data_IF_067465623114
#
_entry.id   IF_067465623114
#
_cell.length_a   1.000
_cell.length_b   1.000
_cell.length_c   1.000
_cell.angle_alpha   90.00
_cell.angle_beta   90.00
_cell.angle_gamma   90.00
#
_symmetry.space_group_name_H-M   'P 1'
#
loop_
_entity.id
_entity.type
_entity.pdbx_description
1 polymer ?
#
# COMPACT_ATOMS: atom_id res chain seq x y z
N UNK A 1 -11.40 -13.50 -8.80
CA UNK A 1 -11.71 -14.83 -8.77
C UNK A 1 -10.96 -15.59 -7.23
N UNK A 2 -11.04 -14.73 -6.25
CA UNK A 2 -10.42 -15.03 -4.76
C UNK A 2 -11.22 -15.43 -3.66
N UNK A 3 -11.76 -16.67 -3.06
CA UNK A 3 -12.77 -16.48 -1.97
C UNK A 3 -14.20 -16.88 -2.39
N UNK A 4 -14.40 -18.31 -3.51
CA UNK A 4 -15.83 -18.58 -3.38
C UNK A 4 -15.02 -19.99 -2.48
N UNK A 5 -15.71 -19.53 -1.19
CA UNK A 5 -15.46 -20.84 -0.26
C UNK A 5 -16.45 -22.44 -0.83
N UNK A 6 -15.58 -23.31 -1.17
CA UNK A 6 -15.80 -24.13 -1.72
C UNK A 6 -16.54 -25.57 -0.96
N UNK A 7 -16.65 -24.80 -0.11
CA UNK A 7 -17.92 -26.15 0.24
C UNK A 7 -19.63 -26.83 0.25
N UNK A 8 -19.74 -25.97 -0.77
CA UNK A 8 -21.24 -26.27 -1.62
C UNK A 8 -21.53 -25.33 -2.73
N UNK A 9 -20.78 -25.72 -3.60
CA UNK A 9 -21.20 -25.42 -5.32
C UNK A 9 -22.39 -26.61 -5.82
N UNK A 10 -23.55 -26.15 -6.08
CA UNK A 10 -24.59 -26.94 -6.40
C UNK A 10 -24.44 -27.32 -7.26
N UNK A 11 -24.59 -28.53 -7.78
CA UNK A 11 -24.15 -29.35 -9.45
C UNK A 11 -24.83 -28.44 -10.62
N UNK A 12 -25.55 -27.61 -10.47
CA UNK A 12 -26.25 -26.87 -11.80
C UNK A 12 -25.13 -25.76 -12.50
N UNK A 13 -24.28 -25.53 -10.77
CA UNK A 13 -23.01 -23.88 -11.03
C UNK A 13 -21.72 -24.83 -11.42
N UNK A 14 -21.80 -26.14 -11.14
CA UNK A 14 -20.39 -26.93 -11.86
C UNK A 14 -21.01 -27.48 -13.41
N UNK A 15 -22.35 -27.97 -13.82
CA UNK A 15 -22.86 -27.88 -14.96
C UNK A 15 -22.82 -27.00 -15.97
N UNK A 16 -22.81 -25.43 -15.45
CA UNK A 16 -22.74 -24.32 -15.92
C UNK A 16 -21.47 -24.08 -16.26
N UNK A 17 -20.77 -24.35 -15.28
CA UNK A 17 -19.44 -23.86 -15.26
C UNK A 17 -18.56 -24.66 -16.71
N UNK A 18 -18.70 -26.06 -16.66
CA UNK A 18 -18.39 -26.71 -17.01
C UNK A 18 -18.95 -26.68 -19.12
N UNK A 19 -20.05 -26.05 -19.10
CA UNK A 19 -21.09 -25.67 -20.22
C UNK A 19 -20.33 -24.55 -20.49
N UNK A 20 -20.20 -23.49 -19.84
CA UNK A 20 -19.12 -22.61 -20.56
C UNK A 20 -17.87 -22.55 -20.80
N UNK A 21 -17.01 -23.67 -19.84
CA UNK A 21 -15.93 -24.03 -19.85
C UNK A 21 -15.66 -24.77 -22.14
N UNK A 22 -16.65 -25.39 -22.40
CA UNK A 22 -16.27 -26.22 -23.03
C UNK A 22 -17.36 -25.24 -24.44
N UNK A 23 -17.92 -24.30 -24.15
CA UNK A 23 -18.62 -23.96 -25.05
C UNK A 23 -17.66 -22.77 -25.59
N UNK A 24 -16.33 -21.95 -24.72
CA UNK A 24 -15.14 -21.49 -25.12
C UNK A 24 -15.38 -19.97 -24.61
N UNK A 25 -16.39 -20.14 -23.14
CA UNK A 25 -16.24 -18.91 -22.17
C UNK A 25 -15.40 -18.75 -22.05
N UNK A 26 -14.33 -19.40 -21.30
CA UNK A 26 -12.93 -19.57 -20.86
C UNK A 26 -12.00 -18.70 -21.71
N UNK A 27 -11.28 -17.76 -21.42
CA UNK A 27 -10.44 -17.12 -22.65
C UNK A 27 -9.38 -18.06 -22.28
N UNK A 28 -8.38 -18.46 -23.63
CA UNK A 28 -7.70 -18.82 -24.02
C UNK A 28 -6.25 -17.95 -23.64
N UNK A 29 -5.11 -18.16 -22.39
CA UNK A 29 -4.17 -17.41 -22.68
C UNK A 29 -2.77 -17.63 -22.53
N UNK A 30 -2.41 -17.07 -23.56
CA UNK A 30 -0.63 -17.23 -24.21
C UNK A 30 0.09 -16.08 -23.03
N UNK A 31 1.33 -16.75 -22.89
CA UNK A 31 1.82 -15.94 -21.44
C UNK A 31 3.22 -16.17 -22.30
N UNK A 32 4.10 -15.45 -21.89
CA UNK A 32 5.83 -15.18 -22.24
C UNK A 32 6.12 -14.04 -21.43
N UNK A 33 7.57 -14.37 -20.99
CA UNK A 33 8.59 -13.64 -20.20
C UNK A 33 9.18 -12.91 -20.84
N UNK A 34 9.35 -11.60 -20.80
CA UNK A 34 10.68 -10.95 -21.04
C UNK A 34 11.96 -10.04 -20.11
N UNK A 35 12.55 -11.04 -19.63
CA UNK A 35 14.12 -10.40 -18.97
C UNK A 35 14.35 -8.83 -19.31
N UNK A 36 14.22 -8.03 -18.17
CA UNK A 36 14.67 -7.20 -18.00
C UNK A 36 15.73 -6.63 -17.09
N UNK A 37 16.97 -6.19 -17.28
CA UNK A 37 18.03 -5.64 -16.18
C UNK A 37 17.42 -4.74 -14.99
N UNK A 38 17.31 -5.28 -13.73
CA UNK A 38 16.57 -4.74 -12.50
C UNK A 38 17.70 -3.48 -12.56
N UNK A 39 16.86 -2.00 -12.90
CA UNK A 39 18.28 -0.99 -12.25
C UNK A 39 17.43 0.00 -11.65
N UNK A 40 17.70 -0.22 -10.49
CA UNK A 40 17.56 1.59 -9.82
C UNK A 40 18.25 2.73 -11.11
N UNK A 41 17.17 3.66 -10.99
CA UNK A 41 17.89 4.86 -11.71
C UNK A 41 18.44 5.60 -10.55
N UNK A 42 19.73 5.43 -11.38
CA UNK A 42 21.02 6.56 -10.44
C UNK A 42 20.78 7.53 -11.15
N UNK A 43 20.49 8.62 -10.44
CA UNK A 43 19.66 10.12 -11.19
C UNK A 43 21.18 10.97 -11.78
N UNK A 44 22.10 10.97 -10.94
CA UNK A 44 22.82 11.95 -11.12
C UNK A 44 24.20 11.47 -12.32
N UNK A 45 24.70 10.49 -12.62
CA UNK A 45 25.62 10.38 -13.83
C UNK A 45 25.21 9.80 -14.45
N UNK A 46 24.36 9.48 -15.37
CA UNK A 46 23.53 9.11 -16.28
C UNK A 46 24.50 7.69 -16.50
N UNK A 47 25.10 7.18 -15.72
CA UNK A 47 25.90 5.92 -15.91
C UNK A 47 25.15 4.78 -15.41
N UNK A 48 25.34 4.16 -16.05
CA UNK A 48 24.56 2.46 -15.57
C UNK A 48 25.29 1.63 -14.67
N UNK A 49 24.78 1.97 -13.44
CA UNK A 49 25.73 0.77 -12.64
C UNK A 49 24.73 -0.31 -12.66
N UNK A 50 26.09 -1.65 -12.47
CA UNK A 50 24.98 -2.81 -12.04
C UNK A 50 24.65 -3.45 -10.87
N UNK A 51 23.50 -4.14 -10.60
CA UNK A 51 22.88 -3.87 -9.33
C UNK A 51 23.58 -4.16 -8.16
N UNK A 52 24.73 -5.13 -8.52
CA UNK A 52 25.52 -5.38 -7.62
C UNK A 52 26.81 -4.57 -6.79
N UNK A 53 26.42 -3.06 -7.28
CA UNK A 53 27.72 -2.10 -7.52
C UNK A 53 26.74 -1.33 -6.42
N UNK A 54 25.64 -1.60 -6.06
CA UNK A 54 24.89 -0.09 -5.11
C UNK A 54 24.10 -1.55 -4.44
N UNK A 55 23.35 -2.30 -4.82
CA UNK A 55 22.55 -3.35 -3.38
C UNK A 55 22.91 -3.05 -2.14
N UNK A 56 24.27 -3.09 -1.68
CA UNK A 56 24.75 -3.15 -0.60
C UNK A 56 24.52 -2.18 0.10
N UNK A 57 24.77 -0.89 -0.46
CA UNK A 57 23.99 0.25 0.07
C UNK A 57 22.78 0.69 0.71
N UNK A 58 22.05 -0.27 0.07
CA UNK A 58 20.47 0.09 -0.16
C UNK A 58 19.88 -0.78 1.02
N UNK A 59 19.92 -0.77 2.26
CA UNK A 59 19.18 -1.39 3.24
C UNK A 59 17.99 -0.79 3.23
N UNK A 60 17.57 -2.06 2.85
CA UNK A 60 15.83 -1.88 3.20
C UNK A 60 15.12 -2.92 4.37
N UNK A 61 13.68 -2.71 4.84
CA UNK A 61 13.36 -3.32 5.67
C UNK A 61 12.00 -4.04 4.78
N UNK A 62 11.97 -5.29 4.78
CA UNK A 62 10.80 -6.05 4.40
C UNK A 62 10.21 -6.40 5.82
N UNK A 63 8.51 -6.86 5.37
CA UNK A 63 7.78 -7.25 6.75
C UNK A 63 8.39 -8.79 6.38
N UNK A 64 8.75 -9.34 7.66
CA UNK A 64 8.36 -10.63 7.86
C UNK A 64 7.05 -11.05 6.84
N UNK A 65 7.41 -12.28 6.44
CA UNK A 65 5.54 -12.86 6.19
C UNK A 65 5.27 -13.81 7.18
N UNK A 66 4.75 -12.93 8.56
CA UNK A 66 4.67 -13.77 9.60
C UNK A 66 3.32 -12.99 10.34
N UNK A 67 2.80 -12.38 9.64
CA UNK A 67 1.62 -12.04 9.93
C UNK A 67 0.77 -13.16 9.78
N UNK A 68 0.40 -13.75 10.85
CA UNK A 68 0.23 -15.46 10.77
C UNK A 68 -1.00 -15.24 10.50
N UNK A 69 -0.94 -15.97 9.10
CA UNK A 69 -3.00 -16.36 8.79
C UNK A 69 -3.31 -17.16 9.86
N UNK A 70 -4.49 -16.86 10.45
CA UNK A 70 -4.93 -17.38 11.69
C UNK A 70 -5.38 -15.77 12.24
N UNK A 71 -6.75 -16.80 13.35
CA UNK A 71 -7.34 -16.40 14.39
C UNK A 71 -6.32 -15.95 15.37
N UNK A 72 -6.27 -14.33 15.97
CA UNK A 72 -5.43 -14.04 17.09
C UNK A 72 -6.35 -14.00 18.54
N UNK A 73 -5.71 -14.62 19.07
CA UNK A 73 -6.44 -14.52 20.70
C UNK A 73 -6.36 -13.01 21.44
N UNK A 74 -7.01 -12.40 21.85
CA UNK A 74 -6.41 -10.77 22.41
C UNK A 74 -7.80 -10.84 23.48
N UNK A 75 -7.12 -10.56 24.86
CA UNK A 75 -7.45 -9.78 26.04
C UNK A 75 -6.95 -8.29 26.39
N UNK A 76 -8.62 -7.70 26.25
CA UNK A 76 -8.91 -5.93 26.97
C UNK A 76 -8.44 -6.19 28.01
N UNK A 77 -7.90 -5.57 28.73
CA UNK A 77 -6.90 -4.85 29.97
C UNK A 77 -6.97 -3.61 30.39
N UNK A 78 -8.06 -2.61 30.20
CA UNK A 78 -8.38 -1.27 29.74
C UNK A 78 -7.50 -0.40 28.90
N UNK A 79 -6.37 0.02 29.55
CA UNK A 79 -5.14 0.51 28.51
C UNK A 79 -3.93 -0.86 28.22
N UNK A 80 -4.31 -1.28 28.39
CA UNK A 80 -3.05 -2.23 28.25
C UNK A 80 -4.15 -3.71 26.97
N UNK A 81 -3.08 -4.36 25.83
CA UNK A 81 -4.23 -5.34 25.19
C UNK A 81 -3.01 -6.25 24.73
N UNK A 82 -3.26 -7.87 25.50
CA UNK A 82 -2.07 -8.82 25.05
C UNK A 82 -3.61 -9.32 24.19
N UNK A 83 -2.34 -10.60 23.09
CA UNK A 83 -2.44 -11.04 22.43
C UNK A 83 -1.54 -12.09 22.34
N UNK A 84 -2.10 -13.44 21.55
CA UNK A 84 -1.68 -14.71 20.94
C UNK A 84 -1.59 -14.86 19.97
N UNK A 85 -1.13 -14.82 18.66
CA UNK A 85 -0.99 -15.86 17.52
C UNK A 85 -0.15 -16.85 17.08
N UNK A 86 -0.27 -17.42 16.12
CA UNK A 86 0.45 -18.10 15.74
C UNK A 86 1.55 -18.05 14.55
N UNK A 87 2.61 -18.38 14.98
CA UNK A 87 3.83 -18.32 14.03
C UNK A 87 4.49 -19.43 13.44
N UNK A 88 4.48 -19.87 12.37
CA UNK A 88 5.04 -21.31 11.90
C UNK A 88 4.72 -22.52 12.55
N UNK A 89 3.37 -22.54 12.96
CA UNK A 89 2.75 -23.06 14.30
C UNK A 89 3.19 -23.22 15.43
N UNK A 90 4.24 -22.23 16.01
CA UNK A 90 4.20 -21.93 16.99
C UNK A 90 3.73 -20.66 18.20
N UNK A 91 2.73 -20.96 19.14
CA UNK A 91 2.11 -19.77 19.88
C UNK A 91 3.11 -18.15 20.07
N UNK A 92 3.30 -17.34 19.87
CA UNK A 92 3.98 -15.99 20.01
C UNK A 92 3.03 -15.14 20.93
N UNK A 93 3.40 -14.58 22.28
CA UNK A 93 2.65 -13.54 23.06
C UNK A 93 3.02 -12.21 22.35
N UNK A 94 2.30 -11.77 22.80
CA UNK A 94 2.60 -9.78 22.56
C UNK A 94 1.64 -9.06 23.43
N UNK A 95 2.43 -8.30 23.36
CA UNK A 95 1.41 -6.93 24.60
C UNK A 95 1.70 -5.52 24.16
N UNK A 96 0.57 -4.37 23.97
CA UNK A 96 0.56 -3.15 23.55
C UNK A 96 0.21 -2.94 24.74
N UNK A 97 1.52 -2.25 25.15
CA UNK A 97 1.32 -1.22 26.72
C UNK A 97 1.51 0.42 26.07
N UNK A 98 -0.19 0.85 26.99
CA UNK A 98 -0.46 2.10 26.73
C UNK A 98 -0.89 2.08 25.31
N UNK A 99 -2.11 1.90 25.32
CA UNK A 99 -3.25 1.89 24.37
C UNK A 99 -3.23 3.70 24.22
N UNK A 100 -2.91 4.03 23.13
CA UNK A 100 -3.43 4.96 22.91
C UNK A 100 -5.12 5.25 22.39
N UNK A 101 -5.75 5.70 23.30
CA UNK A 101 -7.42 6.30 23.31
C UNK A 101 -7.44 6.14 21.57
N UNK A 102 -8.53 5.77 21.00
CA UNK A 102 -8.88 6.28 19.64
C UNK A 102 -9.99 7.49 20.02
N UNK A 103 -9.72 8.46 19.25
CA UNK A 103 -11.02 9.40 18.82
C UNK A 103 -11.86 9.06 17.60
N UNK A 104 -12.55 8.89 17.98
CA UNK A 104 -13.95 8.53 16.88
C UNK A 104 -14.53 10.11 16.20
N UNK A 105 -14.53 10.15 15.20
CA UNK A 105 -15.64 11.00 14.75
C UNK A 105 -16.87 10.59 13.50
N UNK A 106 -17.70 11.13 14.04
CA UNK A 106 -18.95 10.12 13.36
C UNK A 106 -20.17 11.33 12.55
N UNK A 107 -19.41 12.36 12.83
CA UNK A 107 -20.11 13.62 12.40
C UNK A 107 -20.28 13.51 10.69
N UNK A 108 -22.11 13.69 10.25
CA UNK A 108 -22.21 13.61 9.04
C UNK A 108 -21.31 15.15 8.10
N UNK A 109 -21.25 15.82 8.98
CA UNK A 109 -20.82 17.48 8.30
C UNK A 109 -19.53 17.59 9.09
N UNK A 110 -18.23 17.41 8.86
CA UNK A 110 -16.86 17.79 9.11
C UNK A 110 -16.63 19.24 9.53
N UNK A 111 -17.03 20.29 8.88
CA UNK A 111 -17.13 21.62 8.73
C UNK A 111 -17.92 22.25 10.19
N UNK A 112 -18.57 20.85 10.27
CA UNK A 112 -19.76 21.67 11.69
C UNK A 112 -19.05 21.19 13.49
N UNK A 113 -18.86 22.24 14.12
CA UNK A 113 -18.75 21.83 15.35
C UNK A 113 -19.62 20.87 15.58
N UNK A 114 -18.91 19.57 16.38
CA UNK A 114 -20.26 18.61 17.08
C UNK A 114 -19.27 18.49 18.90
N UNK A 115 -20.23 18.07 19.29
CA UNK A 115 -19.85 17.92 21.16
C UNK A 115 -19.73 16.67 21.09
N UNK A 116 -18.33 16.40 21.88
CA UNK A 116 -17.85 15.30 22.66
C UNK A 116 -19.04 14.34 23.12
N UNK A 117 -19.49 13.10 23.21
CA UNK A 117 -20.42 12.66 23.47
C UNK A 117 -20.32 11.37 24.49
N UNK A 118 -18.83 11.16 24.50
CA UNK A 118 -18.08 10.01 24.82
C UNK A 118 -19.01 9.59 26.63
N UNK A 119 -18.88 11.11 27.27
CA UNK A 119 -19.47 10.82 28.75
C UNK A 119 -21.24 10.71 28.29
N UNK A 120 -21.99 11.06 27.72
CA UNK A 120 -23.13 10.78 27.11
C UNK A 120 -23.60 9.66 26.95
N UNK A 121 -22.68 8.96 26.18
CA UNK A 121 -22.75 7.47 25.92
C UNK A 121 -22.45 6.31 27.20
N UNK A 122 -21.37 6.42 27.84
CA UNK A 122 -21.09 6.30 29.03
C UNK A 122 -22.25 5.87 30.12
N UNK A 123 -22.89 7.10 30.40
CA UNK A 123 -24.00 7.47 31.41
C UNK A 123 -25.24 6.59 30.67
N UNK A 124 -25.46 6.71 29.57
CA UNK A 124 -26.78 6.34 28.97
C UNK A 124 -26.20 4.90 29.28
N UNK A 125 -25.68 4.08 28.38
CA UNK A 125 -25.28 2.55 28.46
C UNK A 125 -25.33 2.09 30.01
N UNK A 126 -24.98 2.87 31.50
CA UNK A 126 -25.30 2.71 32.81
C UNK A 126 -26.55 2.56 32.86
N UNK A 127 -27.56 4.25 32.91
CA UNK A 127 -28.85 4.31 32.81
C UNK A 127 -29.64 3.58 32.10
N UNK A 128 -29.75 2.84 31.13
CA UNK A 128 -30.26 1.98 30.20
C UNK A 128 -30.02 0.90 30.07
N UNK A 129 -29.54 0.38 31.12
CA UNK A 129 -29.00 -1.11 30.51
C UNK A 129 -29.79 -2.07 30.67
N UNK A 130 -31.10 -2.17 31.18
CA UNK A 130 -32.04 -2.83 31.13
C UNK A 130 -32.82 -2.58 30.14
N UNK A 131 -32.79 -1.44 29.21
CA UNK A 131 -33.69 -1.53 27.32
C UNK A 131 -32.87 -1.72 26.37
N UNK A 132 -31.26 -1.57 26.78
CA UNK A 132 -30.38 -1.78 25.65
C UNK A 132 -30.39 -3.21 25.23
N UNK A 133 -30.40 -3.75 24.00
CA UNK A 133 -30.87 -5.12 23.66
C UNK A 133 -28.75 -5.37 23.77
N UNK A 134 -28.58 -6.02 24.98
CA UNK A 134 -27.13 -7.01 24.87
C UNK A 134 -26.87 -7.82 24.54
N UNK A 135 -27.83 -8.93 24.22
CA UNK A 135 -27.97 -10.04 23.03
C UNK A 135 -27.64 -9.75 21.74
N UNK A 136 -28.30 -8.93 20.88
CA UNK A 136 -28.08 -8.38 19.45
C UNK A 136 -26.82 -7.74 19.86
N UNK A 137 -26.58 -6.69 20.85
CA UNK A 137 -24.88 -6.49 20.97
C UNK A 137 -23.81 -7.17 20.62
N UNK A 138 -23.77 -8.49 21.29
CA UNK A 138 -23.18 -9.32 21.82
C UNK A 138 -22.90 -10.40 20.57
N UNK A 139 -24.23 -10.38 19.61
CA UNK A 139 -24.22 -10.98 18.43
C UNK A 139 -22.74 -10.11 17.42
N UNK A 140 -22.97 -8.55 17.36
CA UNK A 140 -21.81 -7.76 16.28
C UNK A 140 -20.79 -7.84 16.72
N UNK A 141 -20.34 -7.77 18.59
CA UNK A 141 -18.99 -8.22 18.81
C UNK A 141 -18.41 -9.16 18.31
N UNK A 142 -19.20 -10.20 18.41
CA UNK A 142 -18.76 -11.48 17.70
C UNK A 142 -18.42 -11.67 16.41
N UNK A 143 -19.49 -11.41 15.71
CA UNK A 143 -19.31 -10.90 13.68
C UNK A 143 -18.48 -10.32 13.53
N UNK A 144 -18.20 -8.93 13.87
CA UNK A 144 -17.44 -8.53 13.72
C UNK A 144 -15.86 -8.55 14.03
N UNK A 145 -15.46 -9.58 15.62
CA UNK A 145 -14.38 -10.11 15.91
C UNK A 145 -14.17 -11.10 14.93
N UNK A 146 -15.08 -12.05 14.16
CA UNK A 146 -14.73 -13.25 13.02
C UNK A 146 -14.76 -12.72 12.35
N UNK A 147 -14.85 -11.77 11.70
CA UNK A 147 -14.64 -10.75 10.09
C UNK A 147 -13.44 -10.41 10.08
N UNK A 148 -13.19 -10.09 11.51
CA UNK A 148 -11.70 -9.81 11.75
C UNK A 148 -10.26 -10.82 12.21
N UNK A 149 -10.51 -11.80 12.02
CA UNK A 149 -10.62 -12.70 12.55
C UNK A 149 -9.29 -12.78 13.80
N UNK A 150 -10.26 -11.99 15.08
CA UNK A 150 -9.75 -12.05 15.96
C UNK A 150 -10.72 -13.08 17.04
N UNK A 151 -10.42 -13.29 17.82
CA UNK A 151 -10.87 -13.81 19.46
C UNK A 151 -10.93 -13.45 20.65
N UNK A 152 -11.96 -12.14 20.89
CA UNK A 152 -12.00 -11.15 22.20
C UNK A 152 -12.01 -11.61 23.12
N UNK A 153 -11.61 -11.58 24.33
CA UNK A 153 -11.78 -11.33 25.61
C UNK A 153 -11.45 -10.36 26.29
N UNK A 154 -12.33 -9.59 27.62
CA UNK A 154 -12.12 -8.89 28.40
C UNK A 154 -11.59 -9.73 29.46
N UNK A 155 -11.33 -8.91 30.52
CA UNK A 155 -10.18 -9.30 31.95
C UNK A 155 -10.77 -10.38 32.06
N UNK A 156 -9.89 -12.18 32.65
CA UNK A 156 -10.83 -12.93 33.48
C UNK A 156 -11.21 -14.10 32.49
N UNK A 157 -10.81 -13.41 30.60
CA UNK A 157 -11.30 -14.20 29.94
C UNK A 157 -13.00 -14.66 29.50
N UNK A 158 -13.71 -13.48 30.19
CA UNK A 158 -14.93 -13.22 29.39
C UNK A 158 -15.71 -13.09 28.66
N UNK A 159 -17.00 -12.76 27.87
CA UNK A 159 -17.17 -12.13 26.87
C UNK A 159 -17.22 -10.51 27.13
N UNK A 160 -16.48 -10.12 26.03
CA UNK A 160 -16.07 -8.35 25.86
C UNK A 160 -17.47 -7.78 25.55
N UNK A 161 -18.06 -6.62 26.86
CA UNK A 161 -19.29 -5.80 26.16
C UNK A 161 -18.59 -4.70 25.83
N UNK A 162 -19.78 -3.44 25.96
CA UNK A 162 -19.12 -2.26 25.20
C UNK A 162 -18.57 -1.71 26.33
N UNK A 163 -18.80 -2.18 27.37
CA UNK A 163 -17.61 -1.29 28.50
C UNK A 163 -16.48 -1.18 28.33
N UNK A 164 -15.95 -3.04 28.13
CA UNK A 164 -14.52 -3.09 27.39
C UNK A 164 -13.75 -2.09 26.06
N UNK A 165 -15.36 -1.87 25.05
CA UNK A 165 -14.68 -0.94 24.42
C UNK A 165 -14.19 0.07 24.61
N UNK A 166 -15.20 0.98 24.89
CA UNK A 166 -15.44 1.97 25.70
C UNK A 166 -14.20 2.46 26.45
N UNK A 167 -13.49 1.41 27.17
CA UNK A 167 -11.98 1.86 27.46
C UNK A 167 -10.75 2.13 26.77
N UNK A 168 -11.19 1.62 25.47
CA UNK A 168 -10.03 1.68 24.46
C UNK A 168 -10.39 3.19 23.55
N UNK A 169 -11.63 4.19 24.20
CA UNK A 169 -11.83 5.25 23.38
C UNK A 169 -12.11 6.52 24.35
N UNK A 170 -11.24 7.72 23.82
CA UNK A 170 -11.34 8.78 24.53
C UNK A 170 -11.88 9.67 24.05
N UNK A 171 -12.50 9.87 22.92
CA UNK A 171 -13.41 11.25 22.69
C UNK A 171 -13.72 10.52 21.02
N UNK A 172 -14.99 11.27 21.16
CA UNK A 172 -16.27 10.81 20.21
C UNK A 172 -16.92 11.94 19.59
N UNK A 173 -17.03 12.32 18.74
CA UNK A 173 -17.42 13.44 18.16
C UNK A 173 -18.51 13.10 16.87
N UNK A 174 -19.60 13.33 18.23
CA UNK A 174 -21.14 13.03 17.58
C UNK A 174 -22.43 14.32 17.78
N UNK A 175 -23.45 13.89 17.09
CA UNK A 175 -24.82 14.63 17.60
C UNK A 175 -24.96 13.99 19.08
N UNK A 176 -25.64 15.36 20.08
CA UNK A 176 -25.84 14.40 20.91
C UNK A 176 -27.15 13.95 21.15
N UNK A 177 -27.51 12.79 22.07
CA UNK A 177 -28.66 12.15 22.54
C UNK A 177 -29.79 13.29 21.93
N UNK A 178 -30.94 12.40 20.81
CA UNK A 178 -32.22 13.35 20.69
C UNK A 178 -33.22 13.39 21.76
N UNK A 179 -34.91 12.79 21.28
CA UNK A 179 -35.93 12.62 21.98
C UNK A 179 -35.40 11.16 22.25
N UNK A 180 -35.04 10.58 21.67
CA UNK A 180 -35.03 8.64 21.95
C UNK A 180 -33.13 8.72 22.13
N UNK A 181 -32.67 8.44 23.37
CA UNK A 181 -31.38 8.45 23.82
C UNK A 181 -31.48 6.70 23.54
N UNK A 182 -31.78 5.78 23.88
CA UNK A 182 -32.20 4.46 24.13
C UNK A 182 -31.75 4.08 22.24
N UNK A 183 -32.41 4.73 21.68
CA UNK A 183 -32.16 4.15 20.00
C UNK A 183 -30.55 4.88 19.64
N UNK A 184 -30.65 5.95 19.99
CA UNK A 184 -29.12 6.86 19.84
C UNK A 184 -27.97 5.46 20.46
N UNK A 185 -28.17 5.35 21.76
CA UNK A 185 -27.11 4.54 22.46
C UNK A 185 -27.15 3.03 21.86
N UNK A 186 -27.85 2.67 20.73
CA UNK A 186 -27.44 1.44 20.62
C UNK A 186 -27.42 1.41 18.93
N UNK A 187 -27.58 2.37 18.00
CA UNK A 187 -26.72 3.19 16.93
C UNK A 187 -25.32 3.11 17.65
N UNK A 188 -24.90 4.05 17.86
CA UNK A 188 -23.94 4.34 18.56
C UNK A 188 -22.85 3.53 19.54
N UNK A 189 -23.43 2.57 20.16
CA UNK A 189 -22.59 1.25 20.37
C UNK A 189 -22.41 -0.04 19.33
N UNK A 190 -23.41 -0.28 18.60
CA UNK A 190 -22.92 -0.78 17.12
C UNK A 190 -22.02 -0.18 15.89
N UNK A 191 -21.81 0.82 16.22
CA UNK A 191 -21.05 1.64 15.23
C UNK A 191 -19.44 1.63 15.85
N UNK A 192 -19.10 2.34 17.04
CA UNK A 192 -17.96 1.69 18.30
C UNK A 192 -17.41 0.70 17.82
N UNK A 193 -17.95 -0.48 17.83
CA UNK A 193 -17.75 -1.81 17.83
C UNK A 193 -17.31 -2.20 16.38
N UNK A 194 -17.60 -1.76 15.03
CA UNK A 194 -17.42 -2.00 13.95
C UNK A 194 -15.86 -1.39 14.00
N UNK A 195 -15.79 -0.35 14.56
CA UNK A 195 -14.49 0.97 14.16
C UNK A 195 -13.44 0.29 14.77
N UNK A 196 -13.73 0.06 16.11
CA UNK A 196 -12.95 -0.03 17.07
C UNK A 196 -12.86 -1.44 17.27
N UNK A 197 -12.79 -2.57 16.82
CA UNK A 197 -12.70 -3.78 16.18
C UNK A 197 -11.44 -3.92 15.45
N UNK A 198 -11.70 -3.03 13.85
CA UNK A 198 -11.33 -2.75 12.92
C UNK A 198 -10.39 -2.11 13.46
N UNK A 199 -9.71 -1.06 14.11
CA UNK A 199 -8.87 -0.50 14.57
C UNK A 199 -7.73 -1.38 15.46
N UNK A 200 -8.53 -1.76 16.02
CA UNK A 200 -7.57 -3.40 16.94
C UNK A 200 -6.66 -4.13 16.64
N UNK A 201 -7.27 -4.77 15.43
CA UNK A 201 -6.64 -5.71 14.55
C UNK A 201 -5.62 -4.75 13.95
N UNK A 202 -5.85 -3.82 13.14
CA UNK A 202 -4.74 -3.29 12.35
C UNK A 202 -3.62 -2.98 13.26
N UNK A 203 -3.99 -2.48 14.46
CA UNK A 203 -3.25 -2.12 15.47
C UNK A 203 -2.21 -3.39 15.93
N UNK A 204 -2.97 -4.42 15.95
CA UNK A 204 -2.19 -5.72 16.71
C UNK A 204 -1.31 -6.19 15.49
N UNK A 205 -1.63 -6.15 14.17
CA UNK A 205 -0.53 -6.66 13.20
C UNK A 205 0.28 -5.49 12.76
N UNK A 206 0.22 -4.42 13.09
CA UNK A 206 0.83 -3.27 12.99
C UNK A 206 1.95 -3.72 14.30
N UNK A 207 1.59 -4.32 15.26
CA UNK A 207 2.41 -4.43 16.46
C UNK A 207 3.54 -6.02 15.99
N UNK A 208 3.04 -6.56 15.73
CA UNK A 208 3.23 -7.66 15.00
C UNK A 208 4.28 -8.30 13.94
N UNK A 209 4.01 -6.50 12.92
CA UNK A 209 5.06 -6.91 12.08
C UNK A 209 6.12 -5.84 12.28
N UNK A 210 5.94 -4.77 12.70
CA UNK A 210 6.62 -3.94 12.92
C UNK A 210 7.96 -4.78 14.15
N UNK A 211 7.62 -5.85 14.69
CA UNK A 211 8.72 -6.41 15.41
C UNK A 211 9.13 -7.08 14.76
N UNK A 212 8.60 -8.11 13.47
CA UNK A 212 9.32 -8.55 12.35
C UNK A 212 9.81 -8.14 11.12
N UNK A 213 9.92 -6.82 11.10
CA UNK A 213 10.91 -6.48 9.70
C UNK A 213 11.91 -7.34 9.88
N UNK A 214 12.61 -7.57 8.94
CA UNK A 214 13.87 -8.58 7.65
C UNK A 214 14.34 -7.50 7.91
N UNK A 215 15.85 -6.70 8.00
CA UNK A 215 16.54 -5.92 7.33
C UNK A 215 17.56 -6.54 6.22
N UNK A 216 17.57 -6.61 5.36
CA UNK A 216 18.32 -7.52 4.73
C UNK A 216 18.33 -6.00 3.12
N UNK A 217 19.97 -6.25 2.30
CA UNK A 217 20.43 -5.19 1.02
C UNK A 217 18.91 -6.02 0.07
N UNK A 218 18.54 -5.22 -0.25
CA UNK A 218 17.75 -4.79 -1.31
C UNK A 218 18.17 -6.00 -2.54
N UNK A 219 17.22 -7.16 -3.13
CA UNK A 219 17.29 -8.22 -3.80
C UNK A 219 17.12 -8.03 -5.03
N UNK A 220 17.64 -8.47 -5.97
CA UNK A 220 17.38 -8.61 -7.63
C UNK A 220 15.72 -9.10 -7.63
N UNK A 221 15.42 -9.92 -7.12
CA UNK A 221 14.03 -10.39 -6.62
C UNK A 221 12.63 -9.47 -6.58
N UNK A 222 13.51 -8.30 -5.67
CA UNK A 222 12.40 -6.96 -5.53
C UNK A 222 12.51 -5.89 -5.91
N UNK A 223 12.65 -6.28 -7.41
CA UNK A 223 12.87 -4.85 -8.98
C UNK A 223 11.96 -5.70 -9.56
N UNK A 224 11.93 -4.93 -10.46
CA UNK A 224 11.50 -5.16 -11.68
C UNK A 224 12.36 -5.77 -12.90
N UNK A 225 12.15 -7.09 -12.77
CA UNK A 225 13.31 -8.08 -13.50
C UNK A 225 12.84 -8.64 -14.38
N UNK A 226 11.48 -8.81 -14.69
CA UNK A 226 10.46 -9.44 -16.22
C UNK A 226 9.32 -8.67 -15.98
N UNK A 227 9.08 -8.39 -17.23
CA UNK A 227 7.46 -8.42 -17.61
C UNK A 227 6.89 -9.42 -18.45
N UNK A 228 5.84 -9.78 -17.89
CA UNK A 228 5.30 -10.87 -17.95
C UNK A 228 4.00 -10.51 -19.40
N UNK A 229 4.01 -10.66 -20.41
CA UNK A 229 3.06 -10.35 -21.33
C UNK A 229 1.59 -11.66 -21.88
N UNK A 230 0.66 -11.20 -22.00
CA UNK A 230 -0.47 -11.79 -21.79
C UNK A 230 -1.22 -11.69 -23.35
N UNK A 231 -1.56 -12.51 -23.92
CA UNK A 231 -2.24 -12.47 -25.04
C UNK A 231 -3.38 -13.57 -24.80
N UNK A 232 -4.80 -12.87 -24.96
CA UNK A 232 -6.28 -13.38 -24.67
C UNK A 232 -6.78 -13.58 -26.29
N UNK A 233 -7.36 -14.96 -26.32
CA UNK A 233 -8.57 -15.69 -27.14
C UNK A 233 -9.18 -16.25 -26.42
N UNK A 234 -10.27 -15.43 -27.34
CA UNK A 234 -11.65 -16.13 -27.02
C UNK A 234 -11.93 -17.31 -27.66
N UNK A 235 -11.40 -18.06 -28.95
CA UNK A 235 -11.69 -19.46 -28.66
C UNK A 235 -10.65 -20.40 -29.08
N UNK A 236 -10.52 -21.53 -29.05
CA UNK A 236 -9.46 -22.46 -29.36
C UNK A 236 -8.98 -22.36 -30.39
N UNK A 237 -9.91 -22.07 -31.31
CA UNK A 237 -8.78 -22.19 -33.08
C UNK A 237 -8.03 -20.99 -33.38
N UNK A 238 -8.75 -20.29 -33.02
CA UNK A 238 -7.55 -18.93 -32.56
C UNK A 238 -6.32 -19.00 -32.06
N UNK A 239 -6.43 -20.06 -31.21
CA UNK A 239 -5.20 -20.13 -30.47
C UNK A 239 -4.35 -21.08 -31.21
N UNK A 240 -5.25 -22.36 -31.71
CA UNK A 240 -4.42 -22.98 -32.06
C UNK A 240 -3.83 -22.76 -33.78
N UNK A 241 -4.42 -22.01 -34.28
CA UNK A 241 -4.27 -20.87 -35.65
C UNK A 241 -3.04 -20.13 -35.51
N UNK A 242 -3.08 -19.24 -34.12
CA UNK A 242 -1.75 -18.89 -33.70
C UNK A 242 -0.72 -19.63 -33.67
N UNK A 243 -0.64 -20.71 -32.50
CA UNK A 243 0.79 -21.43 -32.66
C UNK A 243 1.20 -22.27 -34.05
N UNK A 244 0.20 -22.37 -34.83
CA UNK A 244 0.39 -23.07 -36.06
C UNK A 244 1.45 -21.72 -36.90
N UNK A 245 0.91 -20.73 -36.82
CA UNK A 245 1.76 -19.63 -37.90
C UNK A 245 2.81 -18.82 -37.43
N UNK A 246 3.30 -19.42 -35.72
CA UNK A 246 4.27 -19.01 -35.25
C UNK A 246 5.50 -20.16 -35.74
N UNK A 247 5.09 -21.08 -35.36
CA UNK A 247 5.78 -22.11 -36.02
C UNK A 247 6.31 -22.31 -37.74
N UNK A 248 5.32 -21.84 -38.15
CA UNK A 248 5.56 -22.18 -39.79
C UNK A 248 6.48 -20.76 -40.25
N UNK A 249 6.18 -19.76 -39.90
CA UNK A 249 7.04 -18.48 -39.65
C UNK A 249 8.70 -18.83 -39.83
N UNK A 250 8.76 -19.38 -38.40
CA UNK A 250 9.88 -20.00 -37.61
C UNK A 250 10.43 -20.96 -39.13
N UNK A 251 9.86 -21.83 -39.37
CA UNK A 251 10.79 -22.83 -39.77
C UNK A 251 10.78 -22.27 -41.79
N UNK A 252 10.49 -21.06 -41.75
CA UNK A 252 10.46 -20.46 -43.43
C UNK A 252 11.62 -19.56 -43.11
N UNK A 253 12.56 -19.72 -42.24
CA UNK A 253 13.23 -18.41 -42.26
C UNK A 253 13.06 -17.61 -42.11
N UNK A 254 11.58 -16.36 -42.58
CA UNK A 254 11.77 -15.46 -42.45
C UNK A 254 11.24 -14.30 -41.43
N UNK A 255 12.84 -14.54 -40.61
CA UNK A 255 12.45 -13.35 -39.06
C UNK A 255 11.63 -12.12 -39.46
N UNK A 256 11.15 -11.37 -40.25
CA UNK A 256 10.52 -10.57 -40.70
C UNK A 256 9.51 -10.73 -40.44
N UNK A 257 8.78 -11.80 -40.82
CA UNK A 257 7.19 -12.43 -40.70
C UNK A 257 6.71 -12.78 -39.77
N UNK A 258 7.96 -13.78 -39.06
CA UNK A 258 8.02 -14.20 -37.28
C UNK A 258 7.65 -12.77 -36.66
N UNK A 259 8.81 -12.22 -37.00
CA UNK A 259 8.61 -11.11 -35.54
C UNK A 259 7.22 -10.11 -36.05
N UNK A 260 6.55 -10.09 -36.95
CA UNK A 260 5.35 -9.20 -36.94
C UNK A 260 3.75 -10.26 -36.46
N UNK A 261 4.10 -11.63 -36.36
CA UNK A 261 2.77 -12.88 -36.05
C UNK A 261 3.33 -13.24 -35.02
N UNK A 262 4.82 -13.20 -34.07
CA UNK A 262 4.91 -13.66 -32.82
C UNK A 262 5.08 -12.31 -32.00
N UNK A 263 3.66 -11.92 -30.70
CA UNK A 263 4.01 -11.16 -30.06
C UNK A 263 5.09 -11.09 -29.31
N UNK A 264 5.90 -12.02 -28.61
CA UNK A 264 6.97 -11.76 -27.86
C UNK A 264 7.84 -11.58 -28.94
N UNK A 265 8.50 -11.90 -30.16
CA UNK A 265 9.88 -11.43 -31.00
C UNK A 265 9.13 -10.04 -31.40
N UNK A 266 8.03 -9.61 -31.59
CA UNK A 266 7.48 -8.17 -31.32
C UNK A 266 8.43 -7.53 -30.28
N UNK A 267 7.60 -7.92 -29.01
CA UNK A 267 7.73 -7.33 -27.84
C UNK A 267 9.66 -7.31 -27.28
N UNK A 268 10.13 -8.02 -27.36
CA UNK A 268 11.95 -8.43 -27.77
C UNK A 268 12.23 -6.93 -28.34
N UNK A 269 11.91 -7.40 -30.03
CA UNK A 269 12.51 -6.14 -30.72
C UNK A 269 12.15 -4.73 -29.99
N UNK A 270 10.68 -4.23 -30.11
CA UNK A 270 10.61 -2.79 -29.34
C UNK A 270 11.18 -2.76 -27.94
N UNK A 271 11.38 -3.69 -27.12
CA UNK A 271 11.91 -3.65 -26.10
C UNK A 271 13.16 -3.52 -26.59
N UNK A 272 13.86 -4.18 -26.96
CA UNK A 272 15.15 -4.25 -28.07
C UNK A 272 15.91 -2.82 -28.41
N UNK A 273 14.75 -2.42 -29.30
CA UNK A 273 14.76 -0.94 -29.77
C UNK A 273 15.07 0.40 -28.62
N UNK A 274 14.10 0.16 -28.21
CA UNK A 274 14.01 0.83 -26.51
C UNK A 274 15.17 1.17 -25.84
N UNK A 275 15.64 -0.18 -25.43
CA UNK A 275 16.59 -0.64 -24.85
C UNK A 275 18.14 -1.00 -25.29
N UNK A 276 18.73 0.41 -25.59
CA UNK A 276 20.49 0.51 -25.97
C UNK A 276 21.09 0.13 -24.90
N UNK A 277 22.38 -0.08 -25.15
CA UNK A 277 22.75 -0.68 -24.06
C UNK A 277 24.08 -0.20 -22.60
N UNK A 278 23.46 1.38 -22.70
CA UNK A 278 24.23 2.42 -22.27
C UNK A 278 22.95 3.26 -21.05
N UNK A 279 21.99 3.25 -21.39
CA UNK A 279 20.55 4.12 -20.53
C UNK A 279 19.65 3.17 -20.68
N UNK A 280 18.74 2.04 -19.61
CA UNK A 280 18.15 1.48 -19.95
C UNK A 280 16.65 2.44 -18.44
N UNK A 281 16.02 3.25 -18.73
CA UNK A 281 14.96 3.02 -17.64
C UNK A 281 13.99 1.93 -17.49
N UNK A 282 13.72 1.62 -16.64
CA UNK A 282 12.42 0.34 -16.44
C UNK A 282 11.29 0.81 -17.01
N UNK A 283 11.31 2.44 -17.24
CA UNK A 283 9.93 3.11 -17.49
C UNK A 283 10.05 2.67 -18.67
N UNK A 284 10.93 2.68 -19.64
CA UNK A 284 10.90 2.92 -21.56
C UNK A 284 9.73 2.29 -21.92
N UNK A 285 9.86 1.01 -21.54
CA UNK A 285 8.07 0.54 -22.35
C UNK A 285 7.08 0.99 -21.16
N UNK A 286 6.85 1.48 -20.30
CA UNK A 286 6.04 2.08 -19.70
C UNK A 286 5.30 3.72 -19.91
N UNK A 287 6.19 4.31 -20.69
CA UNK A 287 6.17 5.59 -21.34
C UNK A 287 6.18 6.24 -22.51
N UNK A 288 5.81 4.91 -23.64
CA UNK A 288 5.23 5.00 -24.83
C UNK A 288 3.75 5.83 -24.83
N UNK A 289 3.53 6.88 -25.81
CA UNK A 289 2.73 7.89 -26.05
C UNK A 289 1.34 6.14 -26.35
N UNK A 290 0.26 6.71 -26.03
CA UNK A 290 -1.16 5.84 -26.19
C UNK A 290 -1.19 5.77 -27.50
N UNK A 291 -0.64 6.35 -28.18
CA UNK A 291 -1.45 6.32 -29.70
C UNK A 291 -0.19 5.77 -30.47
N UNK A 292 0.72 5.32 -30.40
CA UNK A 292 1.90 4.69 -31.22
C UNK A 292 1.83 3.53 -30.86
N UNK A 293 0.94 3.10 -29.79
CA UNK A 293 1.14 1.28 -28.90
C UNK A 293 -0.66 1.12 -28.90
N UNK A 294 -1.55 1.86 -29.21
CA UNK A 294 -2.64 1.43 -29.53
C UNK A 294 -3.28 0.50 -30.93
N UNK A 295 -2.33 0.99 -31.55
CA UNK A 295 -2.88 0.32 -32.74
C UNK A 295 -2.23 -1.16 -32.85
N UNK A 296 -1.22 -1.13 -32.48
CA UNK A 296 -0.26 -2.49 -32.10
C UNK A 296 -0.76 -3.70 -31.05
N UNK A 297 -1.03 -2.95 -30.15
CA UNK A 297 -0.80 -3.82 -28.79
C UNK A 297 -2.32 -3.96 -28.35
N UNK A 298 -3.51 -3.36 -28.71
CA UNK A 298 -4.72 -3.78 -28.39
C UNK A 298 -5.28 -4.96 -27.10
N UNK A 299 -4.81 -6.04 -27.59
CA UNK A 299 -5.24 -7.09 -27.33
C UNK A 299 -3.93 -8.10 -26.49
N UNK A 300 -3.17 -6.91 -26.20
CA UNK A 300 -1.98 -7.59 -24.94
C UNK A 300 -2.18 -6.89 -23.80
N UNK A 301 -2.04 -7.61 -22.79
CA UNK A 301 -1.81 -7.28 -21.22
C UNK A 301 -0.24 -7.32 -20.67
N UNK A 302 0.34 -6.47 -20.13
CA UNK A 302 1.52 -6.57 -20.14
C UNK A 302 1.40 -5.98 -18.58
N UNK A 303 2.33 -7.24 -17.75
CA UNK A 303 2.48 -6.77 -16.38
C UNK A 303 4.21 -6.40 -15.98
N UNK A 304 4.55 -5.69 -14.83
CA UNK A 304 4.11 -4.47 -14.37
C UNK A 304 3.46 -3.88 -15.31
N UNK A 305 2.26 -3.10 -15.10
CA UNK A 305 1.29 -2.18 -15.77
C UNK A 305 2.50 -0.39 -15.75
N UNK A 306 1.80 0.24 -17.03
CA UNK A 306 2.25 1.38 -17.38
C UNK A 306 2.07 2.45 -16.46
N UNK A 307 3.12 2.96 -16.53
CA UNK A 307 3.06 4.59 -15.51
C UNK A 307 2.22 4.92 -16.24
N UNK A 308 1.14 5.50 -15.26
CA UNK A 308 -0.04 6.13 -15.96
C UNK A 308 0.66 7.89 -15.97
N UNK A 309 0.20 8.64 -16.19
CA UNK A 309 0.56 10.13 -16.92
C UNK A 309 0.84 10.87 -15.65
N UNK A 310 0.68 10.82 -14.29
CA UNK A 310 0.79 11.46 -13.35
C UNK A 310 2.12 10.71 -12.52
N UNK A 311 2.61 9.47 -12.31
CA UNK A 311 3.95 9.06 -12.51
C UNK A 311 4.72 9.00 -13.23
N UNK A 312 4.06 9.35 -14.44
CA UNK A 312 5.45 9.88 -15.97
C UNK A 312 5.88 10.56 -15.61
N UNK A 313 4.94 11.71 -15.16
CA UNK A 313 5.59 13.51 -15.06
C UNK A 313 6.31 13.68 -14.09
N UNK A 314 6.03 12.82 -12.78
CA UNK A 314 6.79 12.45 -11.41
C UNK A 314 8.56 12.22 -11.38
N UNK A 315 8.38 11.35 -12.15
CA UNK A 315 9.95 10.37 -12.90
C UNK A 315 10.37 11.36 -13.79
N UNK A 316 9.84 12.35 -14.45
CA UNK A 316 10.55 12.86 -15.63
C UNK A 316 11.13 14.13 -14.71
N UNK A 317 10.27 15.28 -13.91
CA UNK A 317 10.47 16.17 -13.45
C UNK A 317 11.25 15.86 -12.12
N UNK A 318 11.19 14.74 -11.58
CA UNK A 318 12.01 14.25 -10.25
C UNK A 318 13.34 14.08 -10.79
N UNK A 319 13.84 13.52 -11.81
CA UNK A 319 15.14 13.27 -13.11
C UNK A 319 15.49 14.64 -13.92
N UNK A 320 14.47 15.21 -14.29
CA UNK A 320 15.29 16.64 -14.72
C UNK A 320 15.74 17.83 -13.70
N UNK A 321 14.96 17.39 -12.41
CA UNK A 321 15.14 18.22 -11.30
C UNK A 321 16.93 18.00 -11.09
N UNK A 322 16.91 16.62 -10.48
CA UNK A 322 18.54 16.38 -10.05
C UNK A 322 19.45 16.45 -10.93
N UNK A 323 19.60 16.11 -12.09
CA UNK A 323 20.43 16.22 -13.21
C UNK A 323 20.47 17.92 -13.34
N UNK A 324 19.27 18.84 -13.00
CA UNK A 324 20.16 20.34 -13.31
C UNK A 324 20.75 20.76 -12.20
N UNK A 325 20.12 20.11 -10.89
CA UNK A 325 20.71 20.88 -9.40
C UNK A 325 22.03 19.96 -8.67
N UNK A 326 22.21 18.44 -9.41
CA UNK A 326 23.23 17.95 -8.78
C UNK A 326 24.05 17.42 -9.88
N UNK A 327 24.23 17.63 -11.31
CA UNK A 327 24.47 17.26 -12.63
C UNK A 327 26.04 16.53 -11.70
N UNK A 328 27.18 17.85 -11.09
CA UNK A 328 28.51 17.28 -10.80
C UNK A 328 28.52 16.97 -8.90
N UNK A 329 27.85 17.01 -8.38
CA UNK A 329 27.34 16.27 -7.13
C UNK A 329 28.04 15.11 -6.11
N UNK A 330 29.10 15.21 -6.00
CA UNK A 330 29.70 13.75 -5.04
C UNK A 330 28.79 13.64 -4.27
N UNK A 331 28.74 13.98 -3.34
CA UNK A 331 28.15 14.50 -1.78
C UNK A 331 26.77 13.29 -2.09
N UNK A 332 26.03 13.80 -2.20
CA UNK A 332 24.88 12.93 -2.50
C UNK A 332 24.57 12.00 -4.00
N UNK A 333 24.38 10.56 -3.69
CA UNK A 333 23.56 9.61 -4.72
C UNK A 333 22.05 8.95 -4.62
N UNK A 334 21.68 9.23 -5.67
CA UNK A 334 19.95 9.05 -5.52
C UNK A 334 19.91 7.68 -6.63
N UNK A 335 18.82 7.00 -5.98
CA UNK A 335 18.52 6.06 -6.11
C UNK A 335 17.12 6.06 -6.36
N UNK A 336 15.74 5.72 -7.40
CA UNK A 336 14.82 5.45 -7.43
C UNK A 336 14.60 4.12 -8.13
N UNK A 337 13.70 3.61 -6.98
CA UNK A 337 12.59 2.29 -7.46
C UNK A 337 11.52 2.29 -7.31
N UNK A 338 10.61 1.50 -8.28
CA UNK A 338 9.07 1.50 -8.69
C UNK A 338 8.85 0.33 -7.51
N UNK A 339 7.74 0.47 -6.70
CA UNK A 339 7.36 -0.45 -5.57
C UNK A 339 5.98 -0.89 -6.06
N UNK A 340 6.40 -2.36 -6.60
CA UNK A 340 5.00 -3.32 -7.44
C UNK A 340 4.72 -4.09 -6.24
N UNK A 341 3.44 -3.76 -6.20
CA UNK A 341 2.47 -4.82 -4.91
C UNK A 341 2.68 -5.79 -4.92
N UNK A 342 3.54 -6.75 -4.01
CA UNK A 342 3.72 -8.16 -3.72
C UNK A 342 5.40 -8.42 -3.46
N UNK A 343 5.86 -7.59 -3.74
CA UNK A 343 7.77 -7.28 -4.06
C UNK A 343 8.40 -6.49 -3.29
N UNK A 344 7.90 -5.70 -3.16
CA UNK A 344 8.97 -4.66 -2.65
C UNK A 344 8.09 -4.18 -0.91
N UNK A 345 8.28 -2.43 -0.73
CA UNK A 345 8.07 -2.14 0.21
C UNK A 345 7.39 -1.93 0.81
N UNK A 346 7.13 -2.20 2.41
CA UNK A 346 5.37 -1.88 2.78
C UNK A 346 5.51 -1.67 3.93
N UNK A 347 4.24 -0.58 4.34
CA UNK A 347 4.60 -0.02 5.57
C UNK A 347 3.05 -0.44 6.42
N UNK A 348 3.37 -0.69 7.96
CA UNK A 348 2.06 -0.99 8.56
C UNK A 348 1.87 -0.18 9.50
N UNK A 349 1.10 1.07 9.57
CA UNK A 349 0.42 1.91 10.24
C UNK A 349 -0.81 1.73 11.20
N UNK A 350 -0.73 1.85 12.64
CA UNK A 350 -2.22 1.42 13.26
C UNK A 350 -3.22 2.08 12.66
N UNK A 351 -3.31 2.91 11.09
CA UNK A 351 -4.78 3.22 10.61
C UNK A 351 -4.77 2.13 9.08
N UNK A 352 -3.74 1.52 9.35
CA UNK A 352 -3.88 0.43 8.19
C UNK A 352 -2.52 0.57 7.24
N UNK A 353 -2.55 -0.34 6.39
CA UNK A 353 -1.10 -0.77 5.47
C UNK A 353 -1.12 0.39 4.03
N UNK A 354 -0.07 0.37 3.80
CA UNK A 354 0.43 1.48 2.82
C UNK A 354 1.85 0.82 2.38
N UNK A 355 0.73 0.81 0.86
CA UNK A 355 1.90 0.12 -0.30
C UNK A 355 2.89 1.77 -0.92
N UNK A 356 3.51 2.40 -1.00
CA UNK A 356 3.88 3.61 -1.73
C UNK A 356 4.47 2.95 -3.55
N UNK A 357 3.84 3.73 -4.01
CA UNK A 357 3.96 3.59 -5.69
C UNK A 357 5.73 3.40 -6.18
N UNK A 358 6.86 4.49 -5.39
CA UNK A 358 7.83 4.56 -5.54
C UNK A 358 8.92 4.61 -4.32
N UNK A 359 9.70 4.08 -4.02
CA UNK A 359 10.69 4.26 -3.07
C UNK A 359 12.15 5.22 -3.52
N UNK A 360 12.41 6.44 -2.95
CA UNK A 360 13.87 6.93 -3.45
C UNK A 360 14.81 6.89 -2.04
N UNK A 361 15.84 6.17 -2.93
CA UNK A 361 17.13 6.71 -1.55
C UNK A 361 17.83 7.39 -2.06
N UNK A 362 18.22 8.91 -0.90
CA UNK A 362 18.99 9.70 -1.40
C UNK A 362 20.27 9.39 -0.45
N UNK A 363 21.59 9.08 -0.70
CA UNK A 363 22.55 8.25 0.30
C UNK A 363 23.62 9.60 0.59
N UNK A 364 23.55 10.57 1.53
CA UNK A 364 24.59 11.53 1.60
C UNK A 364 26.15 11.13 2.51
N UNK A 365 26.89 11.34 1.73
CA UNK A 365 28.37 11.08 1.59
C UNK A 365 28.66 11.91 3.02
N UNK A 366 28.90 12.59 2.72
CA UNK A 366 28.92 13.89 3.86
C UNK A 366 28.93 13.73 5.01
N UNK A 367 27.35 13.85 5.54
CA UNK A 367 26.79 13.55 6.59
C UNK A 367 26.65 12.03 7.38
N UNK A 368 26.87 10.96 6.42
CA UNK A 368 26.82 9.75 6.50
C UNK A 368 24.79 9.04 6.83
N UNK A 369 24.16 10.16 6.48
CA UNK A 369 23.08 9.78 6.65
C UNK A 369 22.11 9.08 5.27
N UNK A 370 21.61 8.36 5.42
CA UNK A 370 20.57 7.83 4.24
C UNK A 370 19.03 8.13 4.48
N UNK A 371 18.91 9.11 3.10
CA UNK A 371 17.35 9.32 3.19
C UNK A 371 16.80 8.59 2.18
N UNK A 372 15.45 7.60 3.48
CA UNK A 372 14.30 6.72 2.42
C UNK A 372 12.93 7.54 2.02
N UNK A 373 12.96 7.77 1.29
CA UNK A 373 11.39 8.87 0.62
C UNK A 373 10.80 7.59 -0.08
N UNK A 374 9.26 7.78 0.43
CA UNK A 374 8.28 6.74 -0.16
C UNK A 374 7.52 7.77 -0.72
N UNK A 375 6.90 7.53 -1.73
CA UNK A 375 6.29 8.83 -3.24
C UNK A 375 5.25 7.87 -3.51
N UNK A 376 3.89 8.46 -3.38
CA UNK A 376 2.76 8.34 -4.42
C UNK A 376 2.09 8.99 -4.81
N UNK A 377 2.32 8.98 -6.34
CA UNK A 377 1.46 10.25 -6.90
C UNK A 377 0.01 10.02 -7.34
N UNK A 378 -0.47 8.61 -7.37
CA UNK A 378 -1.74 8.71 -7.07
C UNK A 378 -2.58 8.38 -6.07
N UNK A 379 -2.37 9.03 -4.61
CA UNK A 379 -3.10 8.49 -3.35
C UNK A 379 -4.13 9.32 -3.55
N UNK A 380 -4.24 10.78 -3.74
CA UNK A 380 -5.50 11.59 -3.88
C UNK A 380 -6.99 10.43 -4.77
N UNK A 381 -7.14 10.01 -5.57
CA UNK A 381 -7.69 9.14 -6.32
C UNK A 381 -8.80 7.51 -4.93
N UNK A 382 -7.52 7.18 -4.52
CA UNK A 382 -7.92 5.70 -3.70
C UNK A 382 -8.31 6.53 -2.18
N UNK A 383 -7.68 7.53 -1.85
CA UNK A 383 -8.19 8.49 -0.30
C UNK A 383 -9.43 9.07 -1.02
N UNK A 384 -10.22 9.59 -1.54
CA UNK A 384 -11.48 9.97 -1.96
C UNK A 384 -12.35 8.99 -2.38
N UNK A 385 -11.68 7.62 -2.74
CA UNK A 385 -12.47 6.76 -3.65
C UNK A 385 -13.70 5.86 -2.53
N UNK A 386 -12.26 5.22 -1.15
CA UNK A 386 -12.30 4.45 -0.31
C UNK A 386 -12.92 5.31 0.72
N UNK A 387 -13.35 6.84 1.00
CA UNK A 387 -13.27 7.55 2.58
C UNK A 387 -13.80 9.01 1.87
N UNK A 388 -15.41 9.13 1.39
CA UNK A 388 -15.73 10.51 1.56
C UNK A 388 -16.07 11.08 2.83
N UNK A 389 -14.87 11.93 2.76
CA UNK A 389 -14.78 12.77 4.20
C UNK A 389 -13.75 12.44 5.12
N UNK A 390 -13.19 10.96 5.32
CA UNK A 390 -12.56 10.40 6.14
C UNK A 390 -10.68 10.59 6.13
N UNK A 391 -10.20 11.14 5.17
CA UNK A 391 -9.07 11.24 4.21
C UNK A 391 -7.65 11.78 5.85
N UNK A 392 -8.40 12.35 6.64
CA UNK A 392 -7.43 12.11 7.91
C UNK A 392 -7.02 10.77 8.34
N UNK A 393 -7.82 10.34 8.33
CA UNK A 393 -7.65 8.36 8.80
C UNK A 393 -7.04 7.79 8.15
N UNK A 394 -6.62 8.06 6.82
CA UNK A 394 -6.39 7.32 5.21
C UNK A 394 -4.85 6.92 6.26
N UNK A 395 -4.45 5.32 5.94
CA UNK A 395 -3.44 4.86 6.17
C UNK A 395 -1.72 6.13 5.65
N UNK A 396 -2.07 6.36 4.26
CA UNK A 396 -1.22 7.34 3.31
C UNK A 396 -0.88 8.89 3.98
N UNK A 397 -1.70 8.92 4.83
CA UNK A 397 -1.91 10.58 5.11
C UNK A 397 -1.46 10.28 6.69
N UNK A 398 -1.76 9.47 7.59
CA UNK A 398 -0.93 9.29 8.73
C UNK A 398 0.64 9.08 8.95
N UNK A 399 0.78 7.93 8.27
CA UNK A 399 2.31 7.63 8.20
C UNK A 399 3.01 9.11 7.54
N UNK A 400 2.46 9.84 6.73
CA UNK A 400 3.59 10.69 6.28
C UNK A 400 3.61 11.85 7.64
N UNK A 401 2.77 12.00 8.79
CA UNK A 401 2.77 12.77 9.84
C UNK A 401 3.40 11.70 11.15
N UNK A 402 4.77 12.12 10.99
CA UNK A 402 5.29 11.65 12.22
C UNK A 402 4.79 11.74 13.95
N UNK A 403 4.58 13.06 13.71
CA UNK A 403 3.76 13.49 15.04
C UNK A 403 2.58 12.89 15.86
N UNK A 404 2.11 12.20 14.76
CA UNK A 404 0.54 11.37 14.98
C UNK A 404 0.96 9.96 14.43
N UNK A 405 1.94 9.62 13.86
CA UNK A 405 2.06 7.82 13.12
C UNK A 405 3.53 7.95 13.85
N UNK A 406 3.86 7.01 14.58
CA UNK A 406 5.24 6.78 14.96
C UNK A 406 5.97 6.08 14.49
N UNK A 407 5.98 4.89 13.33
CA UNK A 407 6.00 3.97 12.15
C UNK A 407 7.17 4.55 11.67
N UNK A 408 7.37 5.49 10.85
CA UNK A 408 8.55 5.81 10.59
C UNK A 408 9.92 6.18 11.62
N UNK A 409 9.61 6.33 12.34
CA UNK A 409 10.42 6.93 13.48
C UNK A 409 10.77 5.56 14.23
N UNK A 410 10.40 5.02 14.41
CA UNK A 410 10.51 3.51 15.11
C UNK A 410 11.71 2.56 14.09
N UNK A 411 11.18 2.95 12.64
CA UNK A 411 11.83 2.34 11.47
C UNK A 411 13.42 2.97 11.75
N UNK A 412 13.47 4.54 11.45
CA UNK A 412 14.49 4.92 11.65
C UNK A 412 15.44 4.73 12.97
N UNK A 413 15.21 3.94 14.26
CA UNK A 413 15.87 3.77 14.79
C UNK A 413 15.96 2.06 14.66
N UNK A 414 15.22 1.13 14.17
CA UNK A 414 15.05 0.00 13.73
C UNK A 414 16.86 -0.30 12.54
N UNK A 415 16.59 0.66 11.58
CA UNK A 415 17.76 0.83 11.17
C UNK A 415 18.79 1.05 11.35
N UNK A 416 18.70 2.10 12.36
CA UNK A 416 20.29 2.81 12.51
C UNK A 416 20.66 1.86 13.45
N UNK A 417 19.86 1.12 14.47
CA UNK A 417 20.88 -0.09 15.48
C UNK A 417 21.34 -1.12 14.74
N UNK A 418 20.72 -1.65 13.26
CA UNK A 418 21.12 -2.96 12.17
C UNK A 418 22.02 -3.03 11.59
N UNK A 419 22.48 -1.35 11.01
CA UNK A 419 23.01 -0.96 10.09
C UNK A 419 24.54 -0.01 10.35
N UNK A 420 24.30 1.00 11.75
CA UNK A 420 24.90 1.47 12.40
C UNK A 420 25.48 2.73 11.30
N UNK A 421 24.23 3.36 11.00
CA UNK A 421 24.18 4.21 9.58
C UNK A 421 22.80 5.15 10.49
N UNK A 422 23.15 6.43 10.33
CA UNK A 422 22.00 7.29 10.61
C UNK A 422 21.20 7.34 9.28
N UNK A 423 19.54 7.18 9.77
CA UNK A 423 18.48 6.52 8.52
C UNK A 423 17.44 8.00 8.75
N UNK A 424 17.03 8.63 7.92
CA UNK A 424 15.65 9.32 7.66
C UNK A 424 14.26 8.95 6.81
N UNK A 425 13.51 8.62 7.27
CA UNK A 425 12.41 8.26 6.24
C UNK A 425 11.34 9.45 6.47
N UNK A 426 10.42 9.20 5.18
CA UNK A 426 9.88 10.29 5.12
C UNK A 426 8.92 9.96 4.21
N UNK A 427 7.42 9.92 4.15
CA UNK A 427 6.50 9.89 3.11
C UNK A 427 5.67 11.18 2.39
N UNK A 428 5.29 10.89 1.62
CA UNK A 428 5.05 11.91 0.48
C UNK A 428 4.18 11.37 -0.43
N UNK A 429 2.48 12.37 -0.25
CA UNK A 429 1.59 12.22 -1.28
C UNK A 429 1.65 12.88 -1.87
N UNK A 430 1.84 12.92 -3.46
CA UNK A 430 1.71 13.80 -4.50
C UNK A 430 0.38 14.01 -5.28
N UNK A 431 -0.34 15.20 -4.70
CA UNK A 431 -1.62 15.85 -5.07
C UNK A 431 -1.20 16.03 -6.34
N UNK A 432 -2.29 16.12 -6.76
CA UNK A 432 -2.42 17.08 -8.59
C UNK A 432 -3.19 18.57 -8.38
N UNK A 433 -2.42 19.16 -8.83
CA UNK A 433 -2.90 20.73 -8.46
C UNK A 433 -3.98 21.17 -8.70
N UNK A 434 -5.02 20.48 -9.27
CA UNK A 434 -6.50 20.50 -9.28
C UNK A 434 -7.22 19.62 -8.35
N UNK A 435 -6.68 19.16 -7.19
CA UNK A 435 -6.43 18.11 -6.12
C UNK A 435 -7.87 19.13 -5.51
N UNK A 436 -8.88 18.16 -5.04
CA UNK A 436 -10.00 18.82 -4.03
C UNK A 436 -9.37 18.73 -2.84
N UNK A 437 -8.79 17.99 -1.98
CA UNK A 437 -7.58 17.79 -0.70
C UNK A 437 -6.52 18.98 -0.59
N UNK A 438 -6.15 20.28 -2.09
CA UNK A 438 -5.54 20.99 -1.72
C UNK A 438 -6.43 22.34 -1.52
N UNK A 439 -7.09 22.49 -2.39
CA UNK A 439 -8.35 23.66 -2.22
C UNK A 439 -8.88 23.64 -1.56
N UNK A 440 -8.83 25.34 -0.42
CA UNK A 440 -9.53 25.55 0.69
C UNK A 440 -8.59 25.41 1.89
N UNK A 441 -7.86 25.02 2.19
CA UNK A 441 -6.98 24.65 3.00
C UNK A 441 -5.71 26.43 3.57
N UNK A 442 -5.09 26.87 4.34
CA UNK A 442 -4.33 28.15 4.27
C UNK A 442 -2.84 28.17 3.54
N UNK A 443 -2.55 28.70 2.51
CA UNK A 443 -1.55 29.14 2.12
C UNK A 443 -0.19 28.04 3.16
N UNK A 444 -0.21 28.36 4.30
CA UNK A 444 1.05 27.51 5.58
C UNK A 444 0.53 26.24 5.90
N UNK A 445 -0.62 26.01 5.68
CA UNK A 445 -1.41 24.50 5.66
C UNK A 445 -0.86 23.70 4.45
N UNK A 446 -0.83 24.54 3.21
CA UNK A 446 -0.94 24.13 1.80
C UNK A 446 0.78 24.22 1.86
N UNK A 447 1.28 24.75 2.46
CA UNK A 447 2.78 25.05 2.62
C UNK A 447 3.32 24.19 3.55
N UNK A 448 2.98 23.99 4.48
CA UNK A 448 3.36 22.26 5.37
C UNK A 448 3.13 21.23 4.99
N UNK A 449 2.44 20.96 3.94
CA UNK A 449 2.05 20.12 3.56
C UNK A 449 2.90 19.91 1.96
N UNK A 450 2.77 20.68 1.00
CA UNK A 450 3.58 21.04 0.25
C UNK A 450 5.19 21.38 0.71
N UNK A 451 5.59 21.51 1.89
CA UNK A 451 7.04 21.13 2.13
C UNK A 451 7.48 19.98 2.34
N UNK A 452 6.45 19.32 2.95
CA UNK A 452 6.88 17.92 3.02
C UNK A 452 6.03 16.78 2.05
N UNK A 453 5.69 17.54 0.99
CA UNK A 453 5.04 17.07 -0.35
C UNK A 453 5.97 17.48 -1.66
N UNK A 454 6.39 18.50 -1.48
CA UNK A 454 7.43 18.88 -2.95
C UNK A 454 8.68 18.32 -2.12
N UNK A 455 8.98 17.41 -2.78
CA UNK A 455 10.58 16.75 -3.21
C UNK A 455 11.61 17.62 -3.02
N UNK A 456 11.08 18.88 -3.85
CA UNK A 456 11.86 20.29 -4.05
C UNK A 456 12.18 21.01 -2.61
N UNK A 457 11.54 21.41 -1.72
CA UNK A 457 11.38 22.35 -0.70
C UNK A 457 12.21 21.88 0.68
N UNK A 458 12.17 20.22 0.83
CA UNK A 458 13.19 19.40 1.66
C UNK A 458 14.63 19.85 1.49
N UNK A 459 14.46 19.85 0.07
CA UNK A 459 16.01 19.73 -0.84
C UNK A 459 16.30 21.90 -0.54
N UNK A 460 15.05 22.44 -0.74
CA UNK A 460 15.59 23.76 0.03
C UNK A 460 16.23 23.95 1.06
N UNK A 461 15.99 23.27 2.09
CA UNK A 461 16.46 23.07 3.83
C UNK A 461 17.74 22.80 3.62
N UNK A 462 18.05 22.12 2.93
CA UNK A 462 19.58 21.71 2.49
C UNK A 462 20.72 22.78 1.82
N UNK A 463 19.71 23.95 1.10
CA UNK A 463 20.30 25.47 0.89
C UNK A 463 20.38 25.99 1.87
N UNK A 464 19.28 26.49 3.02
CA UNK A 464 19.71 27.31 4.57
C UNK A 464 20.22 26.64 5.45
N UNK A 465 20.85 24.70 5.53
CA UNK A 465 21.76 24.72 6.20
C UNK A 465 23.42 24.78 5.66
N UNK A 466 23.19 24.94 4.62
CA UNK A 466 24.67 25.42 3.85
C UNK A 466 25.24 26.83 3.47
N UNK A 467 24.75 27.74 4.47
CA UNK A 467 24.66 29.29 4.80
C UNK A 467 24.77 30.12 2.85
N UNK A 468 23.34 29.93 1.91
CA UNK A 468 23.41 30.06 0.64
C UNK A 468 22.33 30.50 0.19
#
# INVERSE_FOLDING_TARGET
METLTVFSLRRSYLEYFLKEVHAGGIPLLHTFTIEVNPMLFKVDGNTSVKFDDYSQKLHIFKQGNTAGSGIKRVFLNGDEIHYTYLDDSTEKPGTISNWRKLTLDYRTDKERSAPDVFEDLRQNNEKYACYLNRAKLATVIHREAEKNQLQLYSKENHKPTIVDYLSLVGEIQYQKPGQDPIAWTDRLNRQIVIDVTRKLKNRINAHINSANYVYEPLKQDDLIYQYTVTKEFEKPDEYDEFLKNIKNAEKEGNKAKAERINPEALMRRELGRLLEPGHRHIYKPLILPQEDVESMYRDLKVSPDRLNRGEKKFVEDLTKYIKETYYQNERYEFYLMRNVQKIGIYLESDAGSYYPDFVLWVLDREQEITHILFADPKGEREIIGGTRGDYKNHPKVKIAQKSEDQTLTKLEKQLEAEHDQKFQLNSFLLLRDSSELGNGEDVDWIKKIYWRITFFAWIGTIKKRMGL
#
